data_IF_772392322070
#
_entry.id   IF_772392322070
#
_cell.length_a   1.000
_cell.length_b   1.000
_cell.length_c   1.000
_cell.angle_alpha   90.00
_cell.angle_beta   90.00
_cell.angle_gamma   90.00
#
_symmetry.space_group_name_H-M   'P 1'
#
loop_
_entity.id
_entity.type
_entity.pdbx_description
1 polymer ?
#
# COMPACT_ATOMS: atom_id res chain seq x y z
N UNK A 1 -17.26 -5.49 -4.75
CA UNK A 1 -16.63 -3.80 -5.04
C UNK A 1 -16.92 -3.24 -4.01
N UNK A 2 -15.92 -2.68 -3.03
CA UNK A 2 -16.44 -1.38 -2.17
C UNK A 2 -15.75 -0.09 -2.83
N UNK A 3 -16.84 0.67 -3.75
CA UNK A 3 -16.42 1.76 -3.98
C UNK A 3 -16.93 3.05 -3.52
N UNK A 4 -17.30 2.71 -1.95
CA UNK A 4 -17.20 3.89 -1.21
C UNK A 4 -16.12 3.84 -0.45
N UNK A 5 -14.84 2.88 -0.30
CA UNK A 5 -13.78 2.78 -0.35
C UNK A 5 -13.07 3.34 -1.10
N UNK A 6 -13.20 3.06 -2.11
CA UNK A 6 -12.59 3.13 -3.05
C UNK A 6 -12.15 4.49 -3.55
N UNK A 7 -14.01 5.60 -3.23
CA UNK A 7 -13.52 7.09 -3.50
C UNK A 7 -13.22 7.71 -2.78
N UNK A 8 -12.71 7.06 -1.38
CA UNK A 8 -12.14 7.60 0.21
C UNK A 8 -10.75 7.66 -0.61
N UNK A 9 -10.74 6.42 -0.83
CA UNK A 9 -8.83 6.65 -1.23
C UNK A 9 -8.26 6.91 -1.99
N UNK A 10 -9.26 7.23 -3.12
CA UNK A 10 -9.21 8.37 -4.47
C UNK A 10 -8.86 10.14 -3.76
N UNK A 11 -10.05 10.37 -3.17
CA UNK A 11 -9.42 11.78 -2.30
C UNK A 11 -8.62 11.84 -1.97
N UNK A 12 -7.71 10.83 -1.04
CA UNK A 12 -6.60 10.56 -0.23
C UNK A 12 -5.68 10.95 -1.05
N UNK A 13 -5.60 9.93 -2.25
CA UNK A 13 -4.05 10.53 -3.41
C UNK A 13 -4.29 11.47 -3.89
N UNK A 14 -5.27 11.77 -4.42
CA UNK A 14 -5.72 13.70 -4.95
C UNK A 14 -4.77 14.23 -3.72
N UNK A 15 -4.97 14.57 -2.53
CA UNK A 15 -4.57 15.39 -1.41
C UNK A 15 -2.68 15.40 -2.30
N UNK A 16 -1.73 14.32 -1.82
CA UNK A 16 -0.53 14.18 -2.24
C UNK A 16 0.07 14.95 -3.79
N UNK A 17 0.60 15.86 -2.76
CA UNK A 17 1.35 16.35 -4.08
C UNK A 17 2.18 15.59 -5.85
N UNK A 18 2.65 14.17 -5.19
CA UNK A 18 3.31 13.45 -6.11
C UNK A 18 2.43 12.67 -6.82
N UNK A 19 0.84 11.88 -6.19
CA UNK A 19 0.17 11.33 -6.82
C UNK A 19 -1.06 12.67 -7.49
N UNK A 20 -0.99 13.85 -7.49
CA UNK A 20 -2.23 14.64 -7.63
C UNK A 20 -1.25 15.02 -9.39
N UNK A 21 -0.15 14.76 -9.63
CA UNK A 21 0.24 15.12 -11.01
C UNK A 21 0.13 14.09 -12.08
N UNK A 22 -0.32 12.60 -11.44
CA UNK A 22 -0.67 11.83 -12.46
C UNK A 22 -2.42 12.31 -12.90
N UNK A 23 -2.79 11.36 -14.01
CA UNK A 23 -4.47 11.80 -13.95
C UNK A 23 -4.95 10.47 -12.95
N UNK A 24 -6.54 11.45 -13.03
CA UNK A 24 -7.49 10.52 -12.42
C UNK A 24 -6.97 8.97 -12.49
N UNK A 25 -7.57 8.89 -13.91
CA UNK A 25 -7.46 7.30 -14.56
C UNK A 25 -6.12 6.55 -14.08
N UNK A 26 -4.97 7.11 -13.91
CA UNK A 26 -3.73 6.05 -13.49
C UNK A 26 -3.48 6.41 -11.84
N UNK A 27 -4.37 7.10 -11.32
CA UNK A 27 -4.66 6.97 -10.01
C UNK A 27 -5.06 6.00 -9.41
N UNK A 28 -6.61 5.96 -10.12
CA UNK A 28 -7.62 5.07 -10.02
C UNK A 28 -6.96 3.12 -10.14
N UNK A 29 -6.30 3.15 -11.50
CA UNK A 29 -6.03 2.02 -12.04
C UNK A 29 -5.04 1.23 -10.82
N UNK A 30 -4.20 2.33 -9.70
CA UNK A 30 -3.42 1.85 -9.13
C UNK A 30 -3.82 1.04 -8.14
N UNK A 31 -4.98 1.58 -7.47
CA UNK A 31 -5.51 1.31 -6.45
C UNK A 31 -6.68 0.22 -6.42
N UNK A 32 -7.52 0.55 -7.79
CA UNK A 32 -8.79 -0.28 -8.45
C UNK A 32 -8.59 -1.66 -7.97
N UNK A 33 -7.61 -2.47 -8.58
CA UNK A 33 -7.55 -3.89 -7.96
C UNK A 33 -6.87 -4.16 -7.06
N UNK A 34 -6.39 -3.53 -6.02
CA UNK A 34 -5.86 -3.37 -4.81
C UNK A 34 -7.39 -3.70 -3.65
N UNK A 35 -8.73 -2.88 -3.90
CA UNK A 35 -9.57 -2.56 -3.19
C UNK A 35 -10.38 -3.67 -3.37
N UNK A 36 -10.62 -4.10 -5.19
CA UNK A 36 -11.08 -4.91 -5.55
C UNK A 36 -11.01 -6.56 -4.72
N UNK A 37 -9.80 -6.82 -4.31
CA UNK A 37 -9.60 -7.98 -4.03
C UNK A 37 -9.15 -7.94 -2.66
N UNK A 38 -9.61 -6.84 -1.79
CA UNK A 38 -9.46 -6.25 -0.37
C UNK A 38 -7.75 -6.76 -0.13
N UNK A 39 -6.76 -6.16 -0.76
CA UNK A 39 -5.73 -5.79 -0.26
C UNK A 39 -4.99 -4.17 -0.39
N UNK A 40 -5.76 -3.48 0.88
CA UNK A 40 -6.16 -2.35 1.09
C UNK A 40 -5.79 -2.37 2.73
N UNK A 41 -5.42 -1.52 3.83
CA UNK A 41 -5.67 -1.20 4.49
C UNK A 41 -5.42 -0.02 4.82
N UNK A 42 -6.24 0.24 5.91
CA UNK A 42 -6.65 1.77 6.15
C UNK A 42 -6.20 2.59 7.56
N UNK A 43 -6.29 3.73 7.85
CA UNK A 43 -6.24 4.15 9.03
C UNK A 43 -7.28 5.34 9.24
N UNK A 44 -8.29 5.71 10.36
CA UNK A 44 -8.78 6.36 10.32
C UNK A 44 -8.56 7.24 11.43
N UNK A 45 -9.02 8.27 11.50
CA UNK A 45 -9.32 9.34 12.50
C UNK A 45 -10.56 9.84 12.24
N UNK A 46 -11.57 8.97 13.30
CA UNK A 46 -13.01 9.23 13.57
C UNK A 46 -13.43 8.80 12.45
N UNK A 47 -14.32 9.36 11.69
CA UNK A 47 -14.22 9.11 10.32
C UNK A 47 -13.77 9.50 9.05
N UNK A 48 -12.54 10.14 9.37
CA UNK A 48 -11.69 10.82 8.43
C UNK A 48 -10.80 9.58 7.96
N UNK A 49 -10.66 9.44 6.66
CA UNK A 49 -9.80 8.40 6.19
C UNK A 49 -8.17 9.02 5.85
N UNK A 50 -7.09 9.12 7.06
CA UNK A 50 -6.12 10.03 6.99
C UNK A 50 -5.14 8.67 6.05
N UNK A 51 -4.94 7.70 6.19
CA UNK A 51 -3.82 7.04 5.44
C UNK A 51 -4.39 5.67 4.64
N UNK A 52 -3.88 5.19 3.83
CA UNK A 52 -4.14 4.11 2.91
C UNK A 52 -2.74 3.20 2.70
N UNK A 53 -2.64 1.96 2.61
CA UNK A 53 -1.90 0.98 2.36
C UNK A 53 -2.39 0.08 0.96
N UNK A 54 -1.30 -0.10 -0.09
CA UNK A 54 -2.15 -0.81 -1.09
C UNK A 54 -0.69 -2.07 -0.83
N UNK A 55 -0.92 -3.25 -0.61
CA UNK A 55 -0.04 -4.79 -0.40
C UNK A 55 -0.78 -6.04 -1.80
N UNK A 56 0.52 -6.20 -2.01
CA UNK A 56 0.36 -7.88 -2.68
C UNK A 56 1.49 -8.63 -2.69
N UNK A 57 1.54 -9.81 -3.26
CA UNK A 57 2.23 -11.39 -3.36
C UNK A 57 2.86 -10.61 -4.46
N UNK A 58 4.12 -10.53 -5.03
CA UNK A 58 5.13 -10.30 -6.40
C UNK A 58 5.84 -11.24 -6.30
N UNK A 59 6.31 -11.03 -7.54
CA UNK A 59 7.71 -12.08 -7.96
C UNK A 59 8.60 -11.31 -8.06
N UNK A 60 9.99 -11.65 -7.70
CA UNK A 60 11.07 -10.86 -7.97
C UNK A 60 11.28 -10.02 -9.29
N UNK A 61 10.91 -10.61 -10.39
CA UNK A 61 10.89 -10.31 -11.58
C UNK A 61 10.01 -9.38 -11.68
N UNK A 62 8.57 -9.34 -11.67
CA UNK A 62 7.83 -8.62 -11.67
C UNK A 62 8.35 -7.22 -10.75
N UNK A 63 8.68 -6.74 -9.82
CA UNK A 63 9.41 -5.72 -9.14
C UNK A 63 10.31 -5.40 -9.93
N UNK A 64 11.56 -5.82 -10.07
CA UNK A 64 12.73 -5.42 -11.12
C UNK A 64 12.44 -5.05 -12.43
N UNK A 65 11.16 -5.89 -13.21
CA UNK A 65 11.09 -5.61 -14.37
C UNK A 65 9.67 -4.42 -14.53
N UNK A 66 9.86 -3.68 -13.15
CA UNK A 66 8.02 -2.78 -13.26
C UNK A 66 7.14 -3.30 -13.88
N UNK A 67 7.18 -4.62 -14.06
CA UNK A 67 6.05 -4.89 -15.31
C UNK A 67 5.06 -6.05 -14.64
N UNK A 68 3.84 -5.58 -14.52
CA UNK A 68 2.61 -6.68 -12.99
C UNK A 68 1.67 -6.28 -13.98
N UNK A 69 0.64 -7.26 -13.89
CA UNK A 69 -0.95 -6.91 -13.60
C UNK A 69 -1.23 -6.53 -12.69
N UNK A 70 -2.34 -5.53 -12.65
CA UNK A 70 -2.85 -5.38 -10.95
C UNK A 70 -3.96 -6.46 -10.49
N UNK A 71 -4.71 -7.25 -11.58
CA UNK A 71 -5.47 -8.02 -11.08
C UNK A 71 -5.37 -9.35 -10.91
N UNK A 72 -4.62 -9.67 -11.60
CA UNK A 72 -3.55 -10.94 -10.91
C UNK A 72 -2.65 -11.10 -10.08
N UNK A 73 -2.13 -9.46 -9.40
CA UNK A 73 -1.12 -9.88 -8.37
C UNK A 73 -2.02 -9.10 -7.28
N UNK A 74 -2.78 -8.45 -7.28
CA UNK A 74 -3.80 -8.51 -5.92
C UNK A 74 -4.94 -9.68 -5.22
N UNK A 75 -5.34 -10.43 -6.66
CA UNK A 75 -5.88 -11.94 -6.30
C UNK A 75 -5.23 -12.79 -5.51
N UNK A 76 -3.64 -12.63 -5.60
CA UNK A 76 -2.75 -13.91 -5.07
C UNK A 76 -2.92 -13.82 -3.91
N UNK A 77 -2.93 -14.45 -2.89
CA UNK A 77 -3.20 -14.72 -1.20
C UNK A 77 -1.47 -15.23 -0.73
N UNK A 78 -0.20 -15.90 -1.99
CA UNK A 78 1.15 -15.90 -1.61
C UNK A 78 1.69 -15.54 -2.70
N UNK A 79 3.16 -15.49 -2.11
CA UNK A 79 4.18 -15.09 -3.27
C UNK A 79 5.28 -14.83 -2.95
N UNK A 80 6.68 -14.43 -3.87
CA UNK A 80 8.00 -14.57 -3.14
C UNK A 80 8.12 -13.26 -2.68
N UNK A 81 7.31 -12.52 -2.67
CA UNK A 81 7.58 -11.14 -1.70
C UNK A 81 6.41 -10.42 -1.56
N UNK A 82 6.33 -9.88 -0.15
CA UNK A 82 4.86 -9.05 -0.07
C UNK A 82 5.64 -7.74 0.05
N UNK A 83 5.24 -6.79 -1.10
CA UNK A 83 5.29 -5.66 -1.36
C UNK A 83 4.20 -4.64 -1.47
N UNK A 84 4.53 -3.11 -0.68
CA UNK A 84 3.46 -2.28 -0.41
C UNK A 84 3.66 -1.51 -1.90
N UNK A 85 2.93 -1.11 -3.00
CA UNK A 85 3.08 -0.19 -4.13
C UNK A 85 2.86 1.09 -3.59
N UNK A 86 1.82 0.84 -2.89
CA UNK A 86 1.19 2.55 -2.17
C UNK A 86 1.59 2.43 -0.54
N UNK A 87 1.67 3.70 -0.44
CA UNK A 87 1.52 3.79 1.10
C UNK A 87 1.12 5.40 1.29
N UNK A 88 0.25 5.92 1.51
CA UNK A 88 0.12 7.53 2.30
C UNK A 88 -0.66 7.12 3.42
N UNK A 89 -0.07 8.42 4.49
CA UNK A 89 -0.44 8.76 5.84
C UNK A 89 -0.53 10.64 5.73
N UNK A 90 -1.10 11.10 6.38
CA UNK A 90 -1.83 12.17 6.31
C UNK A 90 -1.31 12.50 8.34
N UNK A 91 -1.25 13.59 9.01
CA UNK A 91 -1.38 14.05 10.40
C UNK A 91 -0.06 14.17 10.78
N UNK A 92 1.16 13.73 9.83
CA UNK A 92 2.24 14.04 10.95
C UNK A 92 3.46 12.10 11.45
N UNK A 93 4.07 12.60 11.67
CA UNK A 93 5.18 11.55 11.70
C UNK A 93 4.57 10.28 13.10
N UNK A 94 3.80 11.14 14.21
CA UNK A 94 3.34 10.32 14.73
C UNK A 94 1.84 9.44 14.44
N UNK A 95 1.29 9.88 13.26
CA UNK A 95 0.30 9.01 13.11
C UNK A 95 1.10 7.56 11.90
N UNK A 96 1.91 7.97 11.33
CA UNK A 96 2.85 7.43 10.10
C UNK A 96 2.92 5.90 10.89
N UNK A 97 3.91 5.95 12.07
CA UNK A 97 4.24 5.38 13.09
C UNK A 97 3.23 3.98 13.46
N UNK A 98 1.99 4.99 14.18
CA UNK A 98 1.12 4.44 14.68
C UNK A 98 0.42 3.09 13.28
N UNK A 99 0.47 3.96 12.43
CA UNK A 99 -0.27 3.18 10.78
C UNK A 99 1.00 2.24 10.64
N UNK A 100 1.57 2.13 10.23
CA UNK A 100 2.81 0.92 10.54
C UNK A 100 2.78 -0.26 11.31
N UNK A 101 2.73 0.05 12.31
CA UNK A 101 2.86 -0.84 13.43
C UNK A 101 1.42 -1.81 13.04
N UNK A 102 0.37 -1.28 13.19
CA UNK A 102 -0.60 -1.83 12.66
C UNK A 102 -0.88 -2.69 11.47
N UNK A 103 -0.35 -1.96 10.40
CA UNK A 103 0.06 -3.14 9.51
C UNK A 103 1.12 -3.89 9.66
N UNK A 104 2.34 -3.73 9.99
CA UNK A 104 3.04 -4.52 10.37
C UNK A 104 2.18 -5.99 11.34
N UNK A 105 1.33 -5.70 12.49
CA UNK A 105 0.69 -6.83 13.26
C UNK A 105 -0.12 -7.55 11.91
N UNK A 106 -0.82 -6.73 11.81
CA UNK A 106 -2.19 -7.25 10.52
C UNK A 106 -1.08 -8.43 9.47
N UNK A 107 -0.30 -7.93 9.10
CA UNK A 107 0.36 -9.13 8.73
C UNK A 107 1.03 -9.63 8.83
N UNK A 108 1.65 -9.76 10.22
CA UNK A 108 2.05 -11.09 11.39
C UNK A 108 1.08 -12.36 11.74
N UNK A 109 -0.07 -11.27 11.82
CA UNK A 109 -1.25 -12.36 11.94
C UNK A 109 -2.03 -13.10 10.94
N UNK A 110 -2.17 -12.94 9.71
CA UNK A 110 -2.70 -13.04 8.87
C UNK A 110 -1.83 -13.75 7.59
N UNK A 111 -0.44 -13.45 7.92
CA UNK A 111 0.23 -13.93 6.82
C UNK A 111 1.57 -14.84 7.36
N UNK A 112 1.02 -15.57 8.67
CA UNK A 112 2.71 -16.08 9.25
C UNK A 112 4.08 -16.28 8.54
N UNK A 113 3.59 -16.96 7.54
CA UNK A 113 4.67 -17.35 6.51
C UNK A 113 5.88 -16.49 6.16
N UNK A 114 5.70 -14.86 5.91
CA UNK A 114 6.02 -14.20 5.32
C UNK A 114 7.20 -13.47 6.38
N UNK A 115 8.46 -12.93 6.20
CA UNK A 115 9.08 -12.88 7.15
C UNK A 115 9.88 -11.34 6.39
N UNK A 116 9.58 -10.87 5.61
CA UNK A 116 9.85 -9.74 4.90
C UNK A 116 9.01 -9.04 4.10
N UNK A 117 9.14 -7.90 3.91
CA UNK A 117 8.48 -7.06 3.05
C UNK A 117 9.40 -5.62 3.03
N UNK A 118 8.75 -5.33 1.39
CA UNK A 118 9.24 -4.25 0.41
C UNK A 118 8.02 -3.18 0.32
N UNK A 119 8.87 -1.95 0.19
CA UNK A 119 7.80 -0.69 0.09
C UNK A 119 8.08 0.30 -1.08
N UNK A 120 7.72 0.97 -1.43
CA UNK A 120 8.40 2.26 -2.35
C UNK A 120 7.85 3.05 -1.19
N UNK A 121 8.92 3.98 -0.57
CA UNK A 121 8.33 5.58 -0.02
C UNK A 121 9.00 6.38 -1.03
N UNK A 122 7.53 7.66 -0.85
CA UNK A 122 7.93 8.53 -1.98
C UNK A 122 8.05 9.94 -0.83
N UNK A 123 9.51 10.44 -0.88
CA UNK A 123 9.61 11.97 0.00
C UNK A 123 9.03 13.14 -1.14
N UNK A 124 8.75 13.98 0.24
CA UNK A 124 7.93 15.17 -0.36
C UNK A 124 8.59 16.00 -1.55
N UNK A 125 10.12 15.38 -1.89
CA UNK A 125 10.93 16.65 -2.65
C UNK A 125 10.76 15.40 -4.25
N UNK A 126 10.03 14.54 -4.13
CA UNK A 126 9.76 13.22 -5.61
C UNK A 126 10.68 12.42 -5.39
N UNK A 127 11.23 12.15 -4.37
CA UNK A 127 12.77 11.02 -4.42
C UNK A 127 11.67 9.70 -3.69
N UNK A 128 12.17 8.72 -4.31
CA UNK A 128 11.83 7.31 -3.98
C UNK A 128 12.82 6.60 -3.16
N UNK A 129 12.11 5.30 -2.27
CA UNK A 129 13.68 5.08 -2.03
C UNK A 129 12.55 3.60 -1.65
N UNK A 130 13.03 2.49 -1.58
CA UNK A 130 12.62 0.55 -1.33
C UNK A 130 12.61 0.95 0.17
N UNK A 131 11.67 0.53 0.82
CA UNK A 131 12.45 0.19 1.91
C UNK A 131 11.79 -1.64 2.54
N UNK A 132 12.40 -1.92 3.28
CA UNK A 132 12.59 -3.10 3.66
C UNK A 132 12.05 -3.54 5.43
N UNK A 133 11.34 -4.42 5.36
CA UNK A 133 10.90 -4.75 7.25
C UNK A 133 11.02 -6.52 7.27
N UNK A 134 11.70 -6.16 7.99
CA UNK A 134 11.73 -7.72 9.04
C UNK A 134 10.47 -8.12 9.95
N UNK A 135 10.39 -9.34 9.75
CA UNK A 135 10.04 -9.94 10.93
C UNK A 135 10.74 -9.92 11.95
N UNK A 136 10.32 -9.42 13.31
CA UNK A 136 11.03 -9.73 14.66
C UNK A 136 11.25 -11.25 15.01
N UNK A 137 12.55 -11.94 14.90
CA UNK A 137 12.18 -13.59 15.67
C UNK A 137 11.53 -13.65 17.45
N UNK A 138 10.60 -14.16 17.15
CA UNK A 138 10.39 -14.38 18.68
C UNK A 138 10.73 -14.50 19.61
#
# INVERSE_FOLDING_TARGET
>A
MDYSLLGRVMELVHLDKFYAKKSTWENRNAVYYAVKHGKVLTHWDGDNLVGYCAYGFFTRDELDKNLWNGDEVYARDTGDILYFPKFQCRHGKREVIKFIRNIQQHMFNNYPDVHTAEGLRVYPIGRTRNEKWYRKSA
#
